data_IF_394647907173
#
_entry.id   IF_394647907173
#
_cell.length_a   1.000
_cell.length_b   1.000
_cell.length_c   1.000
_cell.angle_alpha   90.00
_cell.angle_beta   90.00
_cell.angle_gamma   90.00
#
_symmetry.space_group_name_H-M   'P 1'
#
loop_
_entity.id
_entity.type
_entity.pdbx_description
1 polymer ?
#
# COMPACT_ATOMS: atom_id res chain seq x y z
N UNK A 1 -21.45 -2.84 -0.73
CA UNK A 1 -20.59 -2.15 -0.99
C UNK A 1 -19.35 -2.35 -1.02
N UNK A 2 -18.00 -2.12 -1.82
CA UNK A 2 -17.10 -2.91 -1.99
C UNK A 2 -16.32 -2.51 -0.66
N UNK A 3 -15.40 -4.06 -0.41
CA UNK A 3 -14.50 -3.90 0.64
C UNK A 3 -13.08 -2.75 0.34
N UNK A 4 -12.63 -2.30 1.05
CA UNK A 4 -11.68 -1.53 0.97
C UNK A 4 -9.99 -2.00 0.33
N UNK A 5 -10.50 -3.60 0.13
CA UNK A 5 -9.43 -3.72 -0.31
C UNK A 5 -9.40 -4.23 -1.85
N UNK A 6 -11.17 -4.49 -1.94
CA UNK A 6 -11.75 -4.63 -3.66
C UNK A 6 -11.50 -3.35 -4.20
N UNK A 7 -11.64 -1.90 -3.74
CA UNK A 7 -11.58 -0.54 -3.82
C UNK A 7 -10.02 -0.61 -4.66
N UNK A 8 -9.08 -0.82 -3.48
CA UNK A 8 -7.36 -0.94 -3.69
C UNK A 8 -7.47 -1.70 -4.79
N UNK A 9 -7.68 -2.79 -5.30
CA UNK A 9 -7.56 -2.97 -6.76
C UNK A 9 -7.96 -2.84 -7.88
N UNK A 10 -9.26 -2.26 -7.56
CA UNK A 10 -10.37 -2.30 -8.77
C UNK A 10 -9.18 -0.68 -9.25
N UNK A 11 -8.69 0.16 -8.05
CA UNK A 11 -7.78 1.36 -8.24
C UNK A 11 -6.43 0.89 -9.42
N UNK A 12 -5.81 -0.29 -9.05
CA UNK A 12 -4.55 -0.19 -9.06
C UNK A 12 -5.28 -1.02 -10.71
N UNK A 13 -6.41 -1.43 -10.95
CA UNK A 13 -6.63 -1.67 -12.24
C UNK A 13 -6.97 -0.98 -13.58
N UNK A 14 -7.68 0.15 -13.20
CA UNK A 14 -8.34 0.95 -13.55
C UNK A 14 -6.96 1.98 -14.07
N UNK A 15 -6.12 1.98 -13.25
CA UNK A 15 -5.17 3.19 -13.14
C UNK A 15 -3.90 2.63 -13.98
N UNK A 16 -3.38 1.30 -13.67
CA UNK A 16 -2.32 0.82 -14.39
C UNK A 16 -2.32 -0.18 -15.84
N UNK A 17 -3.67 -0.99 -15.72
CA UNK A 17 -4.22 -1.90 -16.55
C UNK A 17 -5.33 -1.29 -17.51
N UNK A 18 -6.08 -0.08 -17.22
CA UNK A 18 -6.97 0.81 -18.08
C UNK A 18 -7.79 -0.25 -18.22
N UNK A 19 -8.21 -1.41 -16.65
CA UNK A 19 -9.59 -2.38 -17.04
C UNK A 19 -10.24 -1.95 -15.82
N UNK A 20 -11.59 -2.22 -16.37
CA UNK A 20 -12.53 -2.70 -14.89
C UNK A 20 -12.71 -3.65 -14.92
N UNK A 21 -12.33 -4.97 -13.83
CA UNK A 21 -12.19 -5.95 -13.46
C UNK A 21 -13.84 -6.35 -13.07
N UNK A 22 -13.81 -7.91 -13.57
CA UNK A 22 -15.13 -8.61 -13.03
C UNK A 22 -15.40 -9.01 -11.62
N UNK A 23 -16.38 -8.75 -10.77
CA UNK A 23 -16.67 -9.08 -9.62
C UNK A 23 -15.79 -10.02 -9.07
N UNK A 24 -16.33 -11.23 -9.84
CA UNK A 24 -15.22 -12.33 -9.39
C UNK A 24 -13.44 -12.30 -9.31
N UNK A 25 -13.61 -11.72 -10.62
CA UNK A 25 -11.77 -11.30 -10.04
C UNK A 25 -11.26 -10.15 -9.61
N UNK A 26 -12.19 -9.43 -8.92
CA UNK A 26 -11.95 -8.14 -7.89
C UNK A 26 -11.87 -9.04 -6.48
N UNK A 27 -13.34 -9.73 -6.23
CA UNK A 27 -12.93 -10.41 -4.98
C UNK A 27 -12.17 -11.65 -4.70
N UNK A 28 -11.38 -12.20 -5.76
CA UNK A 28 -10.26 -13.15 -6.01
C UNK A 28 -9.13 -12.62 -5.78
N UNK A 29 -8.72 -11.21 -6.20
CA UNK A 29 -7.46 -10.50 -6.09
C UNK A 29 -7.70 -9.92 -4.49
N UNK A 30 -8.79 -9.11 -3.92
CA UNK A 30 -8.68 -8.57 -3.07
C UNK A 30 -8.83 -9.41 -1.91
N UNK A 31 -9.33 -11.32 -1.76
CA UNK A 31 -8.98 -12.23 -0.77
C UNK A 31 -7.49 -12.44 -0.73
N UNK A 32 -6.55 -12.37 -1.79
CA UNK A 32 -5.45 -12.23 -2.08
C UNK A 32 -4.63 -11.56 -0.99
N UNK A 33 -5.16 -10.31 -1.09
CA UNK A 33 -4.69 -9.43 -0.17
C UNK A 33 -5.09 -9.70 1.41
N UNK A 34 -6.55 -10.01 1.86
CA UNK A 34 -6.89 -10.35 2.80
C UNK A 34 -6.12 -11.57 3.55
N UNK A 35 -5.82 -12.07 2.57
CA UNK A 35 -4.93 -13.44 2.90
C UNK A 35 -3.59 -14.07 3.40
N UNK A 36 -3.29 -12.27 3.18
CA UNK A 36 -1.39 -12.12 3.05
C UNK A 36 -0.39 -12.66 2.09
N UNK A 37 -1.21 -13.12 0.62
CA UNK A 37 -0.43 -14.28 -0.21
C UNK A 37 -0.26 -13.07 -0.84
N UNK A 38 -0.44 -11.65 -1.36
CA UNK A 38 -0.01 -10.65 -2.10
C UNK A 38 -0.58 -9.24 -1.24
N UNK A 39 0.51 -8.23 -1.54
CA UNK A 39 0.38 -7.13 -1.00
C UNK A 39 -0.12 -6.01 -2.38
N UNK A 40 -0.77 -4.80 -1.80
CA UNK A 40 -1.61 -3.91 -2.51
C UNK A 40 0.05 -3.37 -3.21
N UNK A 41 1.37 -3.16 -2.65
CA UNK A 41 2.21 -2.31 -3.46
C UNK A 41 2.98 -3.70 -4.32
N UNK A 42 2.78 -5.12 -3.79
CA UNK A 42 3.09 -5.89 -4.73
C UNK A 42 2.33 -5.76 -6.29
N UNK A 43 1.04 -5.65 -6.10
CA UNK A 43 0.22 -5.79 -6.86
C UNK A 43 0.57 -5.02 -8.17
N UNK A 44 0.17 -3.71 -7.16
CA UNK A 44 1.17 -1.89 -8.51
C UNK A 44 2.28 -2.63 -8.98
N UNK A 45 3.41 -2.80 -8.22
CA UNK A 45 4.70 -3.36 -9.05
C UNK A 45 4.46 -4.23 -10.44
N UNK A 46 3.56 -5.38 -10.08
CA UNK A 46 3.41 -6.29 -11.42
C UNK A 46 2.60 -5.86 -12.10
N UNK A 47 1.38 -4.98 -11.72
CA UNK A 47 1.25 -4.67 -12.89
C UNK A 47 1.86 -3.44 -13.68
N UNK A 48 2.34 -2.91 -12.89
CA UNK A 48 3.48 -1.96 -13.96
C UNK A 48 4.81 -2.32 -14.78
N UNK A 49 4.58 -3.63 -14.10
CA UNK A 49 5.89 -4.81 -15.37
C UNK A 49 5.28 -5.00 -16.22
N UNK A 50 3.80 -5.25 -16.63
CA UNK A 50 2.96 -5.89 -17.83
C UNK A 50 3.22 -5.10 -18.86
N UNK A 51 3.46 -5.52 -20.26
CA UNK A 51 3.43 -5.14 -21.38
C UNK A 51 2.79 -4.04 -22.01
N UNK A 52 1.46 -4.66 -21.72
CA UNK A 52 0.67 -3.34 -21.64
C UNK A 52 0.66 -2.10 -20.99
N UNK A 53 1.22 -2.02 -19.65
CA UNK A 53 1.75 -0.76 -18.94
C UNK A 53 2.94 0.15 -20.04
N UNK A 54 3.96 -0.91 -20.07
CA UNK A 54 5.49 -0.42 -20.69
C UNK A 54 5.20 0.16 -21.66
N UNK A 55 4.55 -0.73 -22.67
CA UNK A 55 4.70 -0.26 -24.19
C UNK A 55 3.24 0.68 -24.49
N UNK A 56 1.95 0.49 -23.82
CA UNK A 56 0.74 1.11 -24.19
C UNK A 56 0.40 2.38 -23.22
N UNK A 57 0.12 1.70 -22.08
CA UNK A 57 -0.59 2.95 -21.20
C UNK A 57 -0.17 3.95 -21.02
N UNK A 58 1.43 3.49 -20.59
CA UNK A 58 2.53 4.56 -20.48
C UNK A 58 3.00 5.51 -21.25
N UNK A 59 2.54 4.88 -22.61
CA UNK A 59 3.03 5.62 -23.26
C UNK A 59 2.03 6.54 -23.91
N UNK A 60 0.39 6.40 -23.50
CA UNK A 60 -0.98 7.13 -23.72
C UNK A 60 -0.81 7.91 -22.85
N UNK A 61 -0.58 7.91 -21.67
CA UNK A 61 -0.30 8.95 -20.76
C UNK A 61 0.66 9.86 -20.93
N UNK A 62 1.79 9.47 -21.80
CA UNK A 62 3.18 10.21 -22.02
C UNK A 62 2.54 11.09 -23.36
N UNK A 63 1.73 10.59 -24.34
CA UNK A 63 1.19 11.61 -25.21
C UNK A 63 0.32 12.24 -24.92
N UNK A 64 -0.54 12.17 -23.74
CA UNK A 64 -1.76 12.66 -23.09
C UNK A 64 -1.02 14.37 -22.88
N UNK A 65 0.21 13.99 -21.99
CA UNK A 65 0.65 15.11 -21.50
C UNK A 65 1.84 16.10 -22.54
N UNK A 66 2.08 15.24 -23.02
CA UNK A 66 2.92 15.96 -24.62
C UNK A 66 2.22 16.86 -24.99
N UNK A 67 0.61 16.47 -25.26
CA UNK A 67 -0.34 17.50 -25.73
C UNK A 67 -1.20 18.67 -25.39
N UNK A 68 -1.16 18.11 -24.01
CA UNK A 68 -1.73 19.24 -22.92
C UNK A 68 -1.28 19.51 -21.65
N UNK A 69 0.25 19.56 -21.42
CA UNK A 69 1.11 19.64 -20.35
C UNK A 69 0.23 19.16 -19.09
N UNK A 70 -0.63 18.31 -18.83
CA UNK A 70 -0.74 18.10 -17.68
C UNK A 70 -1.03 16.44 -17.55
N UNK A 71 -0.88 15.68 -16.33
CA UNK A 71 -0.74 14.73 -16.16
C UNK A 71 -2.87 14.48 -16.03
N UNK A 72 -3.04 12.94 -16.74
CA UNK A 72 -4.76 12.83 -16.74
C UNK A 72 -4.97 12.18 -15.76
N UNK A 73 -6.52 12.63 -15.22
CA UNK A 73 -7.31 11.64 -14.54
C UNK A 73 -7.25 10.13 -14.85
N UNK A 74 -7.37 8.97 -14.09
CA UNK A 74 -7.84 7.60 -14.42
C UNK A 74 -8.98 7.65 -15.47
N UNK A 75 -10.28 8.49 -15.40
CA UNK A 75 -11.48 8.10 -15.90
C UNK A 75 -10.74 8.34 -17.67
N UNK A 76 -10.26 9.67 -17.77
CA UNK A 76 -9.74 10.35 -19.24
C UNK A 76 -8.78 8.95 -19.56
N UNK A 77 -7.71 8.49 -19.17
CA UNK A 77 -7.20 7.61 -19.57
C UNK A 77 -7.95 6.01 -19.85
N UNK A 78 -8.58 6.12 -19.14
CA UNK A 78 -10.16 4.40 -19.44
C UNK A 78 -10.88 5.08 -20.88
N UNK A 79 -11.15 6.32 -20.88
CA UNK A 79 -11.97 6.63 -21.97
C UNK A 79 -11.17 6.69 -23.55
N UNK A 80 -9.56 6.88 -23.19
CA UNK A 80 -8.99 6.75 -24.17
C UNK A 80 -8.22 5.32 -24.85
N UNK A 81 -7.95 4.36 -23.51
CA UNK A 81 -7.83 2.96 -24.08
C UNK A 81 -9.60 2.71 -24.30
N UNK A 82 -10.06 2.78 -24.13
CA UNK A 82 -11.95 2.43 -24.71
C UNK A 82 -11.64 2.42 -26.27
N UNK A 83 -11.49 3.79 -26.63
CA UNK A 83 -11.02 3.81 -28.01
C UNK A 83 -10.16 3.15 -29.03
N UNK A 84 -9.21 2.69 -28.10
CA UNK A 84 -8.11 1.77 -28.39
C UNK A 84 -8.56 0.17 -28.76
N UNK A 85 -9.64 0.02 -27.66
CA UNK A 85 -9.94 -1.69 -27.70
C UNK A 85 -11.31 -1.69 -28.45
N UNK A 86 -11.93 -0.21 -29.04
CA UNK A 86 -13.20 -0.26 -30.06
C UNK A 86 -11.84 -0.15 -31.79
N UNK A 87 -10.85 -0.83 -31.73
CA UNK A 87 -10.23 -0.79 -32.99
C UNK A 87 -9.34 0.41 -33.54
N UNK A 88 -9.45 1.49 -32.80
CA UNK A 88 -8.09 2.75 -32.82
C UNK A 88 -7.10 2.37 -32.40
N UNK A 89 -6.08 2.84 -33.49
CA UNK A 89 -4.56 2.38 -33.09
C UNK A 89 -3.82 3.53 -32.08
N UNK A 90 -3.20 3.67 -31.37
CA UNK A 90 -2.17 4.43 -30.86
C UNK A 90 -2.27 5.86 -31.05
N UNK A 91 -1.70 5.50 -32.38
CA UNK A 91 -1.33 6.70 -33.92
C UNK A 91 -2.83 7.80 -33.84
N UNK A 92 -3.87 6.59 -33.94
CA UNK A 92 -5.17 7.46 -34.41
C UNK A 92 -5.53 8.12 -32.92
N UNK A 93 -5.14 7.59 -31.95
CA UNK A 93 -5.45 8.90 -30.79
C UNK A 93 -4.26 9.81 -30.50
N UNK A 94 -3.17 9.57 -31.14
CA UNK A 94 -1.85 10.33 -30.91
C UNK A 94 -2.70 11.62 -32.36
N UNK A 95 -3.38 11.30 -33.20
CA UNK A 95 -3.58 12.12 -34.39
C UNK A 95 -4.63 12.94 -33.85
N UNK A 96 -5.65 12.54 -32.62
CA UNK A 96 -6.72 13.10 -32.63
C UNK A 96 -5.94 14.49 -31.65
N UNK A 97 -5.19 14.03 -30.50
CA UNK A 97 -4.65 14.99 -29.45
C UNK A 97 -3.85 16.17 -30.53
N UNK A 98 -3.28 15.81 -31.41
CA UNK A 98 -2.10 16.91 -31.94
C UNK A 98 -3.27 17.63 -32.60
N UNK A 99 -4.53 17.39 -33.47
CA UNK A 99 -5.29 18.23 -34.04
C UNK A 99 -6.40 19.04 -33.51
N UNK A 100 -6.54 18.50 -31.93
CA UNK A 100 -7.82 18.98 -31.22
C UNK A 100 -7.29 20.64 -31.08
N UNK A 101 -8.84 21.21 -30.58
CA UNK A 101 -8.91 22.37 -30.09
C UNK A 101 -7.97 22.42 -29.12
N UNK A 102 -7.96 21.60 -28.02
CA UNK A 102 -7.23 22.22 -26.77
C UNK A 102 -5.99 21.87 -26.83
N UNK A 103 -5.13 20.80 -27.75
CA UNK A 103 -3.87 21.43 -27.79
C UNK A 103 -3.30 22.84 -28.73
N UNK A 104 -4.31 23.05 -29.68
CA UNK A 104 -3.60 24.53 -29.87
C UNK A 104 -3.79 25.59 -28.98
N UNK A 105 -5.19 25.53 -28.01
CA UNK A 105 -5.38 26.20 -26.60
C UNK A 105 -3.62 25.97 -25.91
N UNK A 106 -3.07 24.75 -25.49
CA UNK A 106 -1.93 24.59 -25.11
C UNK A 106 -0.67 25.39 -25.54
N UNK A 107 -0.92 24.95 -26.65
CA UNK A 107 0.34 25.42 -27.14
C UNK A 107 0.24 26.59 -28.89
N UNK A 108 -0.19 27.58 -28.47
CA UNK A 108 -0.94 28.60 -29.32
C UNK A 108 -0.05 28.75 -30.90
N UNK A 109 1.44 28.50 -30.24
CA UNK A 109 2.88 28.35 -31.12
C UNK A 109 2.09 27.36 -32.33
N UNK A 110 1.98 26.05 -31.99
CA UNK A 110 1.41 24.73 -32.81
C UNK A 110 1.10 25.61 -34.43
N UNK A 111 -0.15 26.33 -34.17
CA UNK A 111 -0.85 26.93 -34.76
C UNK A 111 -0.48 27.61 -36.11
N UNK A 112 0.68 27.83 -35.91
CA UNK A 112 1.85 29.48 -37.14
C UNK A 112 2.62 28.60 -38.30
N UNK A 113 3.15 27.18 -37.76
CA UNK A 113 3.82 26.25 -38.92
C UNK A 113 3.72 24.82 -38.39
N UNK A 114 4.10 23.69 -39.40
CA UNK A 114 4.63 22.40 -39.19
C UNK A 114 5.75 22.87 -38.27
N UNK A 115 6.68 23.16 -38.63
CA UNK A 115 7.99 23.77 -37.68
C UNK A 115 7.52 23.93 -36.48
N UNK A 116 6.74 24.75 -36.23
CA UNK A 116 6.51 26.03 -34.86
C UNK A 116 5.93 24.42 -33.82
N UNK A 117 4.87 23.67 -34.72
CA UNK A 117 4.14 22.47 -33.83
C UNK A 117 5.45 21.28 -33.75
N UNK A 118 5.72 20.67 -34.18
CA UNK A 118 7.15 20.21 -34.30
C UNK A 118 8.12 20.49 -33.32
N UNK A 119 8.61 21.71 -33.13
CA UNK A 119 9.25 22.33 -32.17
C UNK A 119 8.87 21.98 -30.92
N UNK A 120 7.29 22.14 -30.76
CA UNK A 120 6.49 22.60 -29.49
C UNK A 120 6.03 21.07 -28.65
N UNK A 121 6.25 20.21 -29.56
CA UNK A 121 5.96 18.83 -29.24
C UNK A 121 7.31 18.47 -28.40
N UNK A 122 8.40 18.75 -29.36
CA UNK A 122 9.85 18.27 -29.04
C UNK A 122 10.22 18.68 -27.74
N UNK A 123 9.85 20.09 -27.50
CA UNK A 123 9.81 20.87 -26.06
C UNK A 123 8.86 20.53 -25.14
N UNK A 124 7.62 19.83 -25.27
CA UNK A 124 6.83 20.01 -24.37
C UNK A 124 6.86 18.67 -23.63
N UNK A 125 7.46 17.34 -24.97
CA UNK A 125 7.73 16.26 -24.31
C UNK A 125 9.49 15.78 -23.78
N UNK A 126 10.01 17.10 -23.27
CA UNK A 126 11.29 16.96 -23.50
C UNK A 126 12.72 16.24 -23.91
N UNK A 127 12.16 16.22 -25.24
CA UNK A 127 12.92 15.29 -26.61
C UNK A 127 14.12 15.85 -26.32
N UNK A 128 15.22 15.25 -26.20
CA UNK A 128 16.55 16.10 -26.28
C UNK A 128 17.36 14.95 -27.78
N UNK A 129 18.29 15.97 -28.88
CA UNK A 129 19.20 14.53 -29.47
C UNK A 129 18.59 14.92 -30.84
N UNK A 130 17.35 15.11 -31.04
CA UNK A 130 17.03 15.42 -32.25
C UNK A 130 17.81 16.73 -33.18
N UNK A 131 18.63 16.43 -34.15
CA UNK A 131 19.63 17.20 -34.95
C UNK A 131 18.48 18.07 -36.00
N UNK A 132 18.98 19.33 -36.15
CA UNK A 132 18.58 19.99 -37.39
C UNK A 132 18.21 19.37 -38.67
N UNK A 133 19.28 18.04 -39.01
CA UNK A 133 18.93 17.90 -40.39
C UNK A 133 17.77 16.70 -39.95
N UNK A 134 17.45 16.08 -39.43
CA UNK A 134 16.33 15.30 -38.73
C UNK A 134 15.04 15.75 -38.96
N UNK A 135 14.88 17.07 -37.82
CA UNK A 135 13.74 18.20 -38.44
C UNK A 135 13.39 18.28 -39.54
N UNK A 136 14.71 18.88 -40.49
CA UNK A 136 14.23 19.30 -41.98
C UNK A 136 13.53 17.66 -42.42
N UNK A 137 14.47 17.10 -42.62
CA UNK A 137 13.53 15.79 -43.24
C UNK A 137 12.31 15.38 -43.06
N UNK A 138 12.22 15.24 -41.83
CA UNK A 138 10.49 14.88 -41.01
C UNK A 138 9.81 16.27 -41.33
N UNK A 139 9.74 17.40 -41.68
CA UNK A 139 9.04 18.01 -42.02
C UNK A 139 9.17 18.07 -43.55
N UNK A 140 9.98 17.70 -44.85
CA UNK A 140 9.48 17.12 -45.89
C UNK A 140 8.52 16.42 -46.18
N UNK A 141 8.98 15.11 -45.18
CA UNK A 141 8.04 14.05 -45.01
C UNK A 141 6.66 14.01 -44.93
N UNK A 142 6.57 15.12 -43.77
CA UNK A 142 5.49 15.71 -43.65
C UNK A 142 4.61 16.38 -44.55
N UNK A 143 5.19 17.52 -45.49
CA UNK A 143 4.39 17.84 -46.54
C UNK A 143 4.59 16.92 -47.61
N UNK A 144 4.99 15.58 -47.94
CA UNK A 144 4.72 14.96 -48.90
C UNK A 144 3.68 13.67 -48.37
N UNK A 145 3.53 13.90 -47.31
CA UNK A 145 2.26 13.02 -46.88
C UNK A 145 2.63 11.44 -46.59
N UNK A 146 3.96 11.38 -46.51
CA UNK A 146 4.59 10.19 -45.94
C UNK A 146 4.80 10.23 -44.53
N UNK A 147 4.67 11.02 -44.11
CA UNK A 147 4.79 11.20 -42.42
C UNK A 147 3.68 12.06 -41.43
N UNK A 148 2.68 11.28 -40.53
CA UNK A 148 1.63 12.20 -39.99
C UNK A 148 2.28 12.39 -38.58
N UNK A 149 1.39 13.39 -37.90
CA UNK A 149 1.67 13.77 -36.86
C UNK A 149 0.91 12.93 -36.00
N UNK A 150 0.70 11.72 -35.98
CA UNK A 150 -0.06 10.68 -34.96
C UNK A 150 1.19 10.01 -35.12
N UNK A 151 2.27 9.37 -35.88
CA UNK A 151 3.18 8.79 -36.25
C UNK A 151 4.48 9.52 -35.46
N UNK A 152 4.23 10.81 -35.81
CA UNK A 152 5.52 12.14 -34.81
C UNK A 152 5.16 11.54 -33.10
N UNK A 153 4.19 12.54 -32.87
CA UNK A 153 3.47 12.56 -31.30
C UNK A 153 4.28 10.56 -30.67
N UNK A 154 3.67 9.45 -31.12
CA UNK A 154 3.88 8.24 -30.76
C UNK A 154 5.18 8.45 -30.85
N UNK A 155 6.25 8.29 -31.61
CA UNK A 155 7.56 8.38 -31.71
C UNK A 155 8.33 8.79 -30.26
N UNK A 156 7.73 10.44 -30.51
CA UNK A 156 7.96 11.41 -29.69
C UNK A 156 7.56 10.73 -28.06
N UNK A 157 6.69 10.43 -27.86
CA UNK A 157 6.37 9.76 -26.93
C UNK A 157 7.17 8.72 -26.34
N UNK A 158 7.57 7.95 -27.50
CA UNK A 158 8.46 6.66 -26.69
C UNK A 158 9.68 7.35 -26.63
N UNK A 159 10.35 8.23 -27.42
CA UNK A 159 11.76 8.41 -26.57
C UNK A 159 12.16 9.81 -25.44
N UNK A 160 10.78 9.77 -25.09
CA UNK A 160 10.36 11.07 -24.15
C UNK A 160 11.05 10.90 -23.34
N UNK A 161 12.22 11.04 -22.03
CA UNK A 161 12.12 11.46 -20.58
C UNK A 161 11.13 11.82 -20.15
N UNK A 162 10.16 12.16 -20.14
CA UNK A 162 8.87 12.37 -19.48
C UNK A 162 8.20 10.96 -19.41
N UNK A 163 8.28 9.77 -19.93
CA UNK A 163 7.55 8.51 -19.73
C UNK A 163 8.15 7.71 -18.62
N UNK A 164 9.01 7.56 -17.81
CA UNK A 164 8.82 7.81 -16.84
C UNK A 164 7.86 8.75 -15.48
N UNK A 165 8.18 9.76 -15.94
CA UNK A 165 7.34 10.84 -14.82
C UNK A 165 6.28 10.33 -15.20
N UNK A 166 5.66 10.45 -16.29
CA UNK A 166 3.98 9.95 -16.84
C UNK A 166 3.49 8.30 -15.92
N UNK A 167 4.47 7.45 -16.25
CA UNK A 167 4.26 6.22 -15.24
C UNK A 167 4.02 6.37 -13.99
N UNK A 168 4.99 7.03 -13.35
CA UNK A 168 4.69 7.42 -12.04
C UNK A 168 3.62 8.15 -11.79
N UNK A 169 3.18 8.90 -12.41
CA UNK A 169 1.95 10.02 -12.28
C UNK A 169 0.82 9.08 -12.35
N UNK A 170 0.54 8.15 -13.18
CA UNK A 170 -0.33 7.40 -13.32
C UNK A 170 -0.43 6.16 -11.86
N UNK A 171 0.36 5.57 -11.43
CA UNK A 171 0.92 4.52 -10.24
C UNK A 171 0.52 5.26 -9.00
N UNK A 172 0.62 7.17 -8.86
CA UNK A 172 0.33 7.52 -7.79
C UNK A 172 -1.13 8.04 -7.91
N UNK A 173 -1.85 8.00 -9.16
CA UNK A 173 -3.14 8.65 -9.48
C UNK A 173 -3.61 7.25 -9.16
N UNK A 174 -3.25 5.84 -9.33
CA UNK A 174 -3.69 4.87 -9.13
C UNK A 174 -3.92 4.29 -7.91
N UNK A 175 -3.23 4.72 -6.95
CA UNK A 175 -2.83 4.16 -5.50
C UNK A 175 -3.98 5.76 -4.41
N UNK A 176 -3.71 7.04 -4.67
CA UNK A 176 -4.36 7.91 -4.25
C UNK A 176 -5.76 8.69 -4.75
N UNK A 177 -5.97 7.81 -5.73
CA UNK A 177 -7.14 8.65 -6.25
C UNK A 177 -7.06 9.80 -7.21
N UNK A 178 -5.81 11.09 -6.50
CA UNK A 178 -5.96 12.14 -7.16
C UNK A 178 -4.70 12.42 -8.09
N UNK A 179 -4.85 13.16 -9.04
CA UNK A 179 -3.87 13.76 -9.94
C UNK A 179 -2.61 14.39 -9.49
N UNK A 180 -1.53 14.01 -9.73
CA UNK A 180 -0.41 14.64 -8.76
C UNK A 180 0.08 15.93 -9.42
N UNK A 181 1.06 16.73 -8.72
CA UNK A 181 1.78 17.71 -9.45
C UNK A 181 3.22 17.50 -10.10
N UNK A 182 3.36 18.11 -10.92
CA UNK A 182 5.00 17.58 -11.53
C UNK A 182 5.62 17.23 -10.37
N UNK A 183 5.63 18.32 -9.35
CA UNK A 183 6.81 18.27 -8.29
C UNK A 183 7.27 17.55 -7.30
N UNK A 184 5.80 16.46 -6.89
CA UNK A 184 5.66 15.57 -6.49
C UNK A 184 6.37 14.23 -6.70
N UNK A 185 5.57 14.06 -8.42
CA UNK A 185 6.64 13.18 -8.94
C UNK A 185 7.82 12.86 -9.28
N UNK A 186 8.52 13.99 -9.31
CA UNK A 186 10.04 14.67 -9.70
C UNK A 186 10.90 14.08 -8.44
N UNK A 187 10.21 14.64 -7.14
CA UNK A 187 10.48 14.29 -5.59
C UNK A 187 10.79 12.87 -5.59
N UNK A 188 9.97 11.89 -6.03
CA UNK A 188 9.87 10.65 -5.81
C UNK A 188 11.14 9.90 -6.05
N UNK A 189 11.81 10.66 -7.62
CA UNK A 189 13.41 10.03 -8.11
C UNK A 189 12.48 8.94 -9.15
N UNK A 190 14.07 8.36 -10.36
CA UNK A 190 13.56 8.12 -11.35
C UNK A 190 13.31 6.54 -10.86
N UNK A 191 14.02 5.43 -9.80
CA UNK A 191 13.83 4.24 -9.32
C UNK A 191 12.23 4.07 -8.83
N UNK A 192 11.10 3.43 -10.12
CA UNK A 192 9.92 2.89 -10.25
C UNK A 192 9.67 2.13 -8.98
N UNK A 193 10.50 1.53 -8.16
CA UNK A 193 10.16 0.14 -6.98
C UNK A 193 10.47 1.49 -5.81
N UNK A 194 11.42 2.19 -5.66
CA UNK A 194 11.42 3.29 -5.04
C UNK A 194 10.01 4.10 -4.47
N UNK A 195 9.88 4.78 -5.96
CA UNK A 195 8.67 6.18 -5.83
C UNK A 195 7.70 4.93 -5.16
N UNK A 196 7.18 3.86 -6.14
CA UNK A 196 5.76 2.86 -5.36
C UNK A 196 5.84 2.84 -3.80
N UNK A 197 6.73 2.36 -2.60
CA UNK A 197 7.32 2.50 -1.80
C UNK A 197 7.25 3.70 -1.01
N UNK A 198 7.48 4.72 -1.41
CA UNK A 198 7.44 6.35 -1.10
C UNK A 198 5.43 6.48 -0.92
N UNK A 199 5.02 6.53 -2.07
CA UNK A 199 3.46 7.07 -2.62
C UNK A 199 2.87 6.17 -1.63
N UNK A 200 2.55 4.89 -1.18
CA UNK A 200 2.22 3.64 -0.31
C UNK A 200 2.47 4.43 1.08
N UNK A 201 3.53 4.53 1.08
CA UNK A 201 4.53 5.03 2.33
C UNK A 201 3.58 6.53 2.82
N UNK A 202 3.04 7.56 1.82
CA UNK A 202 2.66 8.88 1.87
C UNK A 202 0.72 8.29 2.10
N UNK A 203 0.12 7.61 1.06
CA UNK A 203 -1.16 7.15 1.45
C UNK A 203 -1.71 6.25 2.71
N UNK A 204 -0.54 6.09 3.38
CA UNK A 204 -0.81 5.48 5.01
C UNK A 204 -1.32 6.54 6.15
N UNK A 205 -1.17 7.75 6.03
CA UNK A 205 -1.29 8.62 7.20
C UNK A 205 -1.53 7.97 8.02
N UNK A 206 -0.59 7.61 8.47
CA UNK A 206 -0.46 7.14 10.28
C UNK A 206 0.59 8.86 10.05
N UNK A 207 0.16 9.60 10.63
CA UNK A 207 1.07 10.36 12.07
C UNK A 207 2.13 9.25 12.41
N UNK A 208 3.55 9.38 11.75
CA UNK A 208 4.16 8.78 12.20
C UNK A 208 5.12 10.04 13.59
N UNK A 209 4.12 9.59 14.31
CA UNK A 209 4.35 10.63 15.89
C UNK A 209 5.97 10.10 16.02
N UNK A 210 6.77 9.19 15.74
CA UNK A 210 8.10 8.78 16.27
C UNK A 210 9.15 8.25 14.77
N UNK A 211 10.23 8.16 15.82
CA UNK A 211 10.91 7.69 15.08
C UNK A 211 11.60 6.27 14.82
N UNK A 212 13.11 5.83 14.33
CA UNK A 212 12.93 4.46 14.79
C UNK A 212 14.14 4.38 15.80
N UNK A 213 13.98 5.46 16.97
CA UNK A 213 14.37 5.30 17.95
C UNK A 213 13.57 5.12 19.28
N UNK A 214 13.90 5.45 20.89
CA UNK A 214 12.99 5.24 21.90
C UNK A 214 12.23 6.69 21.75
N UNK A 215 10.97 6.82 21.80
CA UNK A 215 9.88 7.98 21.84
C UNK A 215 8.90 7.99 22.65
N UNK A 216 8.54 9.20 23.16
CA UNK A 216 7.12 9.07 24.02
C UNK A 216 6.52 10.03 22.89
N UNK A 217 4.98 9.84 23.03
CA UNK A 217 4.17 9.97 22.06
C UNK A 217 2.94 10.23 22.44
N UNK A 218 2.24 11.68 22.76
CA UNK A 218 0.61 11.65 23.24
C UNK A 218 -0.02 12.19 22.18
N UNK A 219 -0.77 11.03 22.03
CA UNK A 219 -2.13 11.83 20.69
C UNK A 219 -2.60 12.89 21.27
N UNK A 220 -3.78 12.95 20.24
CA UNK A 220 -4.56 13.71 20.76
C UNK A 220 -6.19 13.57 21.26
N UNK A 221 -7.04 14.30 21.21
CA UNK A 221 -8.54 14.10 21.49
C UNK A 221 -9.40 13.61 20.89
N UNK A 222 -8.80 13.41 19.49
CA UNK A 222 -9.74 12.98 18.65
C UNK A 222 -8.79 11.61 17.76
N UNK A 223 -9.58 10.52 17.23
CA UNK A 223 -9.27 9.25 16.85
C UNK A 223 -8.07 9.37 16.32
N UNK A 224 -7.18 8.47 17.11
CA UNK A 224 -5.77 8.54 16.00
C UNK A 224 -5.25 7.64 15.42
N UNK A 225 -4.33 7.02 14.80
CA UNK A 225 -3.45 5.90 13.99
C UNK A 225 -2.47 6.32 14.47
N UNK A 226 -1.84 5.80 15.82
CA UNK A 226 -0.30 5.83 15.85
C UNK A 226 0.92 4.87 15.95
N UNK A 227 1.89 5.09 15.63
CA UNK A 227 3.03 3.84 15.08
C UNK A 227 3.75 4.53 15.30
N UNK A 228 4.49 3.63 16.30
CA UNK A 228 5.90 3.60 17.20
C UNK A 228 6.49 3.57 16.49
N UNK A 229 7.05 2.77 15.31
CA UNK A 229 8.30 2.31 14.06
C UNK A 229 8.96 1.43 15.02
N UNK A 230 10.62 2.04 14.95
CA UNK A 230 11.48 0.98 15.79
C UNK A 230 12.18 1.72 17.00
N UNK A 231 12.51 0.97 17.98
CA UNK A 231 12.74 1.25 19.40
C UNK A 231 11.91 1.41 20.30
N UNK A 232 12.06 1.58 21.73
CA UNK A 232 11.11 0.71 22.84
C UNK A 232 9.81 2.54 22.72
N UNK A 233 9.09 2.76 22.49
CA UNK A 233 8.44 3.56 23.07
C UNK A 233 7.25 3.76 23.77
N UNK A 234 7.28 5.02 24.09
CA UNK A 234 6.01 5.42 25.42
C UNK A 234 5.02 6.15 24.38
N UNK A 235 3.78 5.35 24.43
CA UNK A 235 2.51 5.30 23.70
C UNK A 235 1.14 5.99 24.21
N UNK A 236 0.57 7.25 23.82
CA UNK A 236 -0.38 7.27 24.34
C UNK A 236 -1.25 8.12 23.87
N UNK A 237 -2.87 7.62 23.37
CA UNK A 237 -3.77 7.65 22.39
C UNK A 237 -4.52 9.06 22.96
N UNK A 238 -4.56 9.45 23.94
CA UNK A 238 -5.43 10.39 24.15
C UNK A 238 -6.94 10.18 24.32
N UNK A 239 -7.79 11.01 24.15
CA UNK A 239 -9.23 10.83 24.18
C UNK A 239 -9.60 10.34 22.72
N UNK A 240 -10.67 9.20 22.24
CA UNK A 240 -10.52 9.09 20.87
C UNK A 240 -10.69 7.92 20.79
N UNK A 241 -11.19 6.70 19.60
CA UNK A 241 -10.91 5.54 19.73
C UNK A 241 -9.58 5.23 19.22
N UNK A 242 -8.55 5.04 19.19
CA UNK A 242 -6.93 5.00 18.60
C UNK A 242 -6.98 3.98 18.21
N UNK A 243 -6.02 4.09 17.17
CA UNK A 243 -5.14 2.44 16.52
C UNK A 243 -4.24 2.18 16.82
N UNK A 244 -3.63 1.25 17.85
CA UNK A 244 -2.08 1.65 17.67
C UNK A 244 -1.23 0.28 16.71
N UNK A 245 -0.80 0.72 15.83
CA UNK A 245 -0.08 0.24 15.12
C UNK A 245 1.18 -0.69 14.88
N UNK A 246 1.27 -1.94 15.01
CA UNK A 246 2.56 -2.74 15.03
C UNK A 246 3.12 -3.15 13.80
N UNK A 247 4.40 -3.00 13.53
CA UNK A 247 5.28 -3.13 12.37
C UNK A 247 5.31 -4.45 12.05
N UNK A 248 5.73 -4.87 11.21
CA UNK A 248 5.85 -6.14 10.37
C UNK A 248 7.12 -7.16 11.09
N UNK A 249 7.75 -6.72 11.37
CA UNK A 249 9.42 -7.34 12.24
C UNK A 249 9.19 -6.87 14.14
N UNK A 250 9.63 -7.68 14.70
CA UNK A 250 9.99 -7.01 15.87
C UNK A 250 11.14 -5.84 16.27
N UNK A 251 11.84 -6.27 15.54
CA UNK A 251 12.67 -5.37 15.40
C UNK A 251 11.99 -3.95 15.09
N UNK A 252 11.55 -3.95 13.99
CA UNK A 252 11.28 -2.80 13.60
C UNK A 252 10.00 -2.40 13.98
N UNK A 253 9.59 -2.90 15.08
CA UNK A 253 8.65 -2.35 16.80
C UNK A 253 9.67 -2.20 17.63
N UNK A 254 10.21 -2.84 18.25
CA UNK A 254 10.97 -2.48 19.39
C UNK A 254 9.60 -3.43 20.12
N UNK A 255 9.80 -2.55 21.64
CA UNK A 255 9.37 -3.05 22.86
C UNK A 255 8.68 -1.95 23.37
N UNK A 256 7.03 -1.63 22.99
CA UNK A 256 6.59 -0.33 22.94
C UNK A 256 5.87 -0.56 24.58
N UNK A 257 5.47 0.46 24.74
CA UNK A 257 4.82 0.18 25.91
C UNK A 257 3.78 1.64 25.85
N UNK A 258 1.80 0.88 25.89
CA UNK A 258 0.93 2.16 25.46
C UNK A 258 0.30 2.39 26.89
N UNK A 259 -0.06 3.45 27.23
CA UNK A 259 -0.38 4.08 28.82
C UNK A 259 -1.81 3.80 28.69
N UNK A 260 -2.75 4.21 27.95
CA UNK A 260 -4.21 4.40 28.06
C UNK A 260 -5.50 3.81 27.27
N UNK A 261 -5.07 2.85 26.79
CA UNK A 261 -5.48 1.19 25.90
C UNK A 261 -6.81 1.45 26.69
N UNK A 262 -7.94 1.36 25.87
CA UNK A 262 -9.27 1.18 26.52
C UNK A 262 -10.04 0.04 25.86
N UNK A 263 -10.45 -0.81 26.61
CA UNK A 263 -10.76 -2.06 25.95
C UNK A 263 -12.14 -2.26 26.29
N UNK A 264 -12.67 -2.95 25.38
CA UNK A 264 -14.45 -2.51 25.12
C UNK A 264 -14.91 -2.15 23.82
N UNK A 265 -16.37 -1.86 23.59
CA UNK A 265 -17.45 -1.40 22.80
C UNK A 265 -16.53 0.15 22.55
N UNK A 266 -15.98 0.84 21.27
CA UNK A 266 -15.74 2.08 21.22
C UNK A 266 -14.84 2.11 22.20
N UNK A 267 -13.87 1.52 22.47
CA UNK A 267 -12.55 1.58 22.82
C UNK A 267 -11.48 1.41 21.77
N UNK A 268 -10.20 1.50 22.15
CA UNK A 268 -9.04 1.90 21.37
C UNK A 268 -8.93 0.29 20.56
N UNK A 269 -7.81 0.37 19.32
CA UNK A 269 -7.40 -1.00 18.73
C UNK A 269 -6.19 -1.27 18.79
N UNK A 270 -5.70 -2.36 18.92
CA UNK A 270 -4.47 -2.82 18.57
C UNK A 270 -4.43 -3.35 16.77
N UNK A 271 -3.72 -3.01 16.28
CA UNK A 271 -3.46 -3.68 14.85
C UNK A 271 -2.37 -4.28 14.56
N UNK A 272 -2.48 -5.68 14.23
CA UNK A 272 -1.77 -6.39 14.22
C UNK A 272 -1.59 -7.52 12.69
N UNK A 273 -2.58 -6.28 12.05
CA UNK A 273 -2.49 -6.87 10.64
C UNK A 273 -1.39 -7.08 9.81
N UNK A 274 0.37 -6.43 10.13
CA UNK A 274 1.53 -6.28 9.59
C UNK A 274 2.26 -7.57 10.19
N UNK A 275 2.02 -7.36 11.38
CA UNK A 275 2.80 -8.65 12.32
C UNK A 275 2.13 -10.05 11.99
N UNK A 276 0.48 -9.83 11.49
CA UNK A 276 0.22 -11.19 11.62
C UNK A 276 0.16 -11.58 10.23
N UNK A 277 0.42 -10.90 9.01
CA UNK A 277 -0.16 -10.91 7.78
C UNK A 277 -1.33 -10.90 7.36
N UNK A 278 -2.26 -10.76 8.27
CA UNK A 278 -3.66 -11.04 7.90
C UNK A 278 -4.49 -10.13 8.90
N UNK A 279 -5.48 -9.76 7.95
CA UNK A 279 -6.39 -8.53 7.55
C UNK A 279 -8.07 -8.80 9.07
N UNK A 280 -8.65 -8.06 9.59
CA UNK A 280 -9.77 -8.98 10.44
C UNK A 280 -9.63 -9.82 11.28
N UNK A 281 -8.40 -9.86 11.83
CA UNK A 281 -8.00 -11.22 12.79
C UNK A 281 -8.81 -10.80 13.99
N UNK A 282 -9.62 -11.92 14.17
CA UNK A 282 -10.29 -11.70 15.84
C UNK A 282 -9.95 -12.46 16.62
N UNK A 283 -10.41 -12.33 17.59
CA UNK A 283 -10.20 -12.58 19.66
C UNK A 283 -10.88 -14.10 19.35
N UNK A 284 -9.71 -14.84 19.75
CA UNK A 284 -10.28 -16.17 19.93
C UNK A 284 -9.90 -16.29 21.71
N UNK A 285 -11.49 -15.60 22.25
CA UNK A 285 -12.01 -16.09 23.32
C UNK A 285 -11.05 -16.20 24.42
N UNK A 286 -11.34 -15.31 25.59
CA UNK A 286 -10.40 -15.39 27.05
C UNK A 286 -10.10 -16.19 27.49
N UNK A 287 -8.90 -16.97 27.57
CA UNK A 287 -8.65 -18.67 27.98
C UNK A 287 -8.00 -18.14 29.40
N UNK A 288 -8.21 -19.57 30.32
CA UNK A 288 -7.44 -19.29 31.42
C UNK A 288 -6.02 -20.41 31.52
N UNK A 289 -4.69 -19.97 32.12
CA UNK A 289 -3.65 -20.30 31.50
C UNK A 289 -3.61 -21.92 32.20
N UNK A 290 -4.67 -22.26 33.30
CA UNK A 290 -5.06 -23.54 34.03
C UNK A 290 -6.31 -24.32 32.94
N UNK A 291 -6.47 -23.68 31.97
CA UNK A 291 -7.20 -25.12 31.19
C UNK A 291 -6.12 -26.26 30.61
N UNK A 292 -6.80 -27.05 30.97
CA UNK A 292 -6.20 -28.13 30.35
C UNK A 292 -6.66 -28.84 28.80
N UNK A 293 -7.45 -28.49 29.07
CA UNK A 293 -8.35 -28.96 27.23
C UNK A 293 -7.49 -27.94 26.23
N UNK A 294 -7.22 -28.14 25.83
CA UNK A 294 -6.00 -27.37 24.44
C UNK A 294 -7.51 -26.82 23.69
N UNK A 295 -7.18 -25.22 23.79
CA UNK A 295 -8.10 -24.75 22.72
C UNK A 295 -7.35 -24.78 21.14
N UNK A 296 -8.21 -25.29 19.99
CA UNK A 296 -7.36 -25.23 19.07
C UNK A 296 -7.38 -23.61 18.52
N UNK A 297 -6.56 -23.30 17.89
CA UNK A 297 -6.02 -21.90 17.67
C UNK A 297 -5.28 -21.69 15.82
N UNK A 298 -5.77 -21.04 15.24
CA UNK A 298 -5.14 -21.23 13.99
C UNK A 298 -4.11 -20.15 13.44
N UNK A 299 -3.51 -20.32 12.19
CA UNK A 299 -2.40 -19.34 12.00
C UNK A 299 -2.72 -18.07 11.57
N UNK A 300 -2.07 -16.87 12.15
CA UNK A 300 -2.82 -15.61 13.07
C UNK A 300 -3.62 -15.35 13.82
N UNK A 301 -3.87 -16.43 14.33
CA UNK A 301 -4.65 -15.50 15.80
C UNK A 301 -4.27 -14.77 16.50
N UNK A 302 -5.21 -14.52 17.43
CA UNK A 302 -5.00 -13.39 18.92
C UNK A 302 -5.23 -14.43 20.00
N UNK A 303 -4.56 -14.37 20.56
CA UNK A 303 -5.12 -15.60 21.69
C UNK A 303 -4.65 -15.03 23.30
N UNK A 304 -5.26 -14.58 24.15
CA UNK A 304 -5.96 -13.77 25.06
C UNK A 304 -5.76 -14.89 25.72
N UNK A 305 -4.76 -14.51 26.84
CA UNK A 305 -4.16 -15.47 28.91
C UNK A 305 -4.97 -15.04 29.61
N UNK A 306 -5.80 -15.13 30.55
CA UNK A 306 -5.57 -14.69 31.97
C UNK A 306 -4.78 -15.83 32.86
N UNK A 307 -4.01 -15.11 33.65
CA UNK A 307 -2.97 -16.37 34.76
C UNK A 307 -2.26 -15.99 35.54
N UNK A 308 -1.58 -16.52 36.33
CA UNK A 308 -0.44 -16.00 37.57
C UNK A 308 1.16 -16.01 36.74
N UNK A 309 2.10 -14.86 36.74
CA UNK A 309 3.29 -14.77 36.50
C UNK A 309 3.58 -15.07 34.99
N UNK A 310 2.81 -15.18 33.79
CA UNK A 310 2.71 -15.07 32.64
C UNK A 310 3.91 -14.22 32.24
N UNK A 311 5.16 -13.47 32.60
CA UNK A 311 5.76 -12.52 32.48
C UNK A 311 6.89 -13.05 31.63
N UNK A 312 7.30 -14.06 31.23
CA UNK A 312 8.41 -14.59 30.69
C UNK A 312 8.23 -15.36 29.29
N UNK A 313 9.16 -15.67 28.27
CA UNK A 313 8.42 -16.13 27.06
C UNK A 313 8.78 -17.89 27.58
N UNK A 314 9.26 -18.28 28.42
CA UNK A 314 9.31 -19.59 28.68
C UNK A 314 8.07 -19.99 29.36
N UNK A 315 7.92 -19.02 30.24
CA UNK A 315 6.22 -19.39 30.90
C UNK A 315 4.77 -19.34 29.89
N UNK A 316 4.79 -18.14 28.75
CA UNK A 316 4.04 -18.03 27.50
C UNK A 316 4.09 -19.59 26.34
N UNK A 317 5.60 -19.99 26.30
CA UNK A 317 6.06 -21.28 25.42
C UNK A 317 4.90 -22.44 26.07
N UNK A 318 5.28 -22.74 27.09
CA UNK A 318 4.41 -23.45 28.02
C UNK A 318 2.64 -23.44 27.78
N UNK A 319 2.53 -22.48 27.71
CA UNK A 319 0.63 -22.45 27.67
C UNK A 319 0.02 -23.40 26.37
N UNK A 320 1.35 -24.13 25.94
CA UNK A 320 1.27 -25.12 24.37
C UNK A 320 1.30 -26.39 24.36
N UNK A 321 0.51 -27.11 23.84
CA UNK A 321 0.37 -28.38 23.70
C UNK A 321 -0.08 -29.16 24.99
N UNK A 322 0.02 -31.04 24.76
CA UNK A 322 -0.86 -31.75 25.15
C UNK A 322 -1.06 -31.49 26.70
N UNK A 323 -2.26 -31.46 27.45
CA UNK A 323 -2.78 -31.03 28.54
C UNK A 323 -2.44 -29.38 29.16
N UNK A 324 -2.27 -28.64 28.12
CA UNK A 324 -2.41 -27.04 28.12
C UNK A 324 -3.20 -26.29 27.84
N UNK A 325 -3.07 -25.21 28.05
CA UNK A 325 -4.34 -23.96 27.30
C UNK A 325 -4.80 -23.98 25.87
N UNK A 326 -3.43 -23.77 25.10
CA UNK A 326 -3.64 -24.21 23.79
C UNK A 326 -2.97 -25.04 23.46
N UNK A 327 -3.72 -25.91 21.74
CA UNK A 327 -2.82 -26.98 21.53
C UNK A 327 -1.59 -26.96 20.64
N UNK A 328 -0.78 -27.76 21.00
CA UNK A 328 0.45 -27.56 19.98
C UNK A 328 0.21 -27.39 18.33
N UNK A 329 1.06 -26.25 18.07
CA UNK A 329 0.61 -26.49 15.97
C UNK A 329 1.43 -27.58 15.55
N UNK A 330 0.83 -27.42 14.49
CA UNK A 330 1.20 -29.06 13.64
C UNK A 330 1.66 -28.29 12.35
N UNK A 331 1.87 -27.02 11.97
CA UNK A 331 2.73 -26.28 10.58
C UNK A 331 3.18 -25.37 11.29
N UNK A 332 3.98 -24.29 10.26
CA UNK A 332 4.68 -23.32 11.04
C UNK A 332 3.88 -21.63 11.45
N UNK A 333 3.59 -21.02 11.90
CA UNK A 333 2.28 -20.53 12.55
C UNK A 333 3.13 -19.33 13.45
N UNK A 334 2.25 -18.18 13.15
CA UNK A 334 2.52 -16.68 13.65
C UNK A 334 1.07 -16.64 14.28
N UNK A 335 1.33 -16.30 15.59
CA UNK A 335 0.07 -15.63 16.96
C UNK A 335 0.47 -14.43 17.23
N UNK A 336 -0.31 -13.69 17.83
CA UNK A 336 -0.27 -12.39 18.91
C UNK A 336 -0.62 -13.24 20.31
N UNK A 337 0.02 -12.98 21.34
CA UNK A 337 -0.21 -14.01 22.60
C UNK A 337 -0.57 -12.14 23.62
N UNK A 338 -2.04 -12.05 24.23
CA UNK A 338 -1.99 -10.91 25.74
C UNK A 338 -1.90 -11.88 26.58
N UNK A 339 -1.20 -11.48 27.29
CA UNK A 339 -1.14 -11.91 29.00
C UNK A 339 -1.28 -10.97 29.89
N UNK A 340 -1.84 -11.39 30.60
CA UNK A 340 -1.95 -9.95 31.84
C UNK A 340 -1.46 -11.09 33.56
N UNK A 341 -1.33 -10.21 34.21
CA UNK A 341 -1.23 -10.56 35.69
C UNK A 341 -2.17 -10.51 36.51
N UNK A 342 -2.64 -10.63 38.05
CA UNK A 342 -3.58 -10.68 38.71
C UNK A 342 -3.62 -9.14 39.26
N UNK A 343 -2.08 -8.67 39.69
CA UNK A 343 -1.75 -7.30 39.52
C UNK A 343 -0.93 -6.59 38.34
N UNK A 344 -0.76 -5.68 37.84
CA UNK A 344 0.14 -4.85 37.01
C UNK A 344 -0.48 -4.73 35.70
N UNK A 345 0.28 -4.64 34.94
CA UNK A 345 0.50 -4.58 33.23
C UNK A 345 -0.10 -5.70 32.43
N UNK A 346 -0.42 -5.98 31.02
CA UNK A 346 -0.98 -6.73 29.84
C UNK A 346 0.81 -6.32 29.43
N UNK A 347 1.18 -7.81 28.96
CA UNK A 347 2.13 -7.97 27.84
C UNK A 347 1.21 -8.68 26.82
N UNK A 348 1.89 -7.42 25.15
CA UNK A 348 1.72 -8.50 24.03
C UNK A 348 3.05 -9.12 23.79
N UNK A 349 2.98 -10.27 23.39
CA UNK A 349 4.13 -11.26 22.87
C UNK A 349 3.70 -11.78 21.22
N UNK A 350 4.96 -11.45 20.62
CA UNK A 350 5.19 -12.04 19.23
C UNK A 350 5.47 -13.26 18.98
N UNK A 351 4.52 -14.82 18.52
CA UNK A 351 5.12 -15.66 18.51
C UNK A 351 5.48 -15.81 17.10
N UNK A 352 6.39 -16.72 16.58
CA UNK A 352 6.56 -17.05 15.36
C UNK A 352 7.64 -18.55 15.22
N UNK A 353 6.65 -19.42 14.99
CA UNK A 353 7.18 -20.91 15.09
C UNK A 353 7.60 -21.12 13.63
N UNK A 354 8.75 -21.32 13.36
CA UNK A 354 9.12 -21.95 11.71
C UNK A 354 10.20 -22.73 11.98
N UNK A 355 10.39 -23.45 13.51
CA UNK A 355 11.29 -24.65 13.46
C UNK A 355 11.33 -24.95 14.92
N UNK A 356 10.88 -26.49 14.27
CA UNK A 356 10.48 -27.22 14.81
C UNK A 356 8.69 -27.41 15.50
N UNK A 357 8.08 -27.42 13.83
CA UNK A 357 6.53 -26.75 14.01
C UNK A 357 5.64 -27.67 14.57
N UNK A 358 6.01 -28.55 15.89
CA UNK A 358 4.72 -29.21 16.39
C UNK A 358 5.24 -29.11 17.81
N UNK A 359 5.95 -28.26 18.38
CA UNK A 359 6.20 -27.20 19.95
C UNK A 359 6.30 -25.70 19.55
N UNK A 360 6.29 -25.19 20.98
CA UNK A 360 6.64 -23.95 21.04
C UNK A 360 7.78 -23.87 21.95
N UNK A 361 9.02 -23.19 21.64
CA UNK A 361 10.11 -22.55 22.43
C UNK A 361 9.93 -21.26 22.89
N UNK A 362 10.94 -20.78 23.95
CA UNK A 362 11.06 -19.56 24.34
C UNK A 362 11.56 -18.62 23.31
N UNK A 363 12.72 -18.93 22.66
CA UNK A 363 13.22 -18.35 21.44
C UNK A 363 11.96 -18.15 20.21
N UNK A 364 11.06 -18.34 20.58
CA UNK A 364 9.75 -18.04 19.47
C UNK A 364 9.25 -17.19 19.85
N UNK A 365 9.03 -17.10 20.69
CA UNK A 365 8.08 -15.75 21.83
C UNK A 365 8.78 -14.60 21.77
N UNK A 366 8.61 -13.57 21.81
CA UNK A 366 9.34 -11.76 21.79
C UNK A 366 8.07 -11.56 22.48
N UNK A 367 9.05 -10.22 23.14
CA UNK A 367 7.89 -9.74 23.67
C UNK A 367 7.43 -8.61 23.02
N UNK A 368 6.44 -8.02 22.22
CA UNK A 368 6.71 -6.39 21.33
C UNK A 368 5.54 -5.35 21.76
N UNK A 369 5.16 -5.31 22.93
CA UNK A 369 4.16 -4.45 23.79
C UNK A 369 3.91 -4.59 25.55
N UNK A 370 3.79 -3.47 26.19
CA UNK A 370 2.85 -3.42 27.62
C UNK A 370 1.89 -2.71 27.11
N UNK A 371 0.85 -3.02 27.70
CA UNK A 371 -0.34 -1.86 28.19
C UNK A 371 -0.42 -1.74 29.58
N UNK A 372 -0.31 -0.76 30.23
CA UNK A 372 -0.18 -0.03 31.56
C UNK A 372 -1.49 -0.09 31.61
N UNK A 373 -2.04 -0.83 32.91
CA UNK A 373 -2.89 -1.00 34.11
C UNK A 373 -3.96 -1.97 33.47
N UNK A 374 -4.13 -2.42 32.28
CA UNK A 374 -4.91 -3.62 32.12
C UNK A 374 -4.48 -4.80 33.11
N UNK A 375 -5.08 -5.69 34.00
CA UNK A 375 -4.80 -6.85 34.79
C UNK A 375 -5.22 -7.51 34.43
N UNK A 376 -5.72 -9.19 34.87
CA UNK A 376 -6.78 -9.95 34.54
C UNK A 376 -8.26 -9.54 34.42
N UNK A 377 -8.36 -9.00 35.46
CA UNK A 377 -9.66 -8.48 35.17
C UNK A 377 -10.43 -7.64 33.87
N UNK A 378 -9.26 -6.58 33.49
CA UNK A 378 -9.36 -5.70 32.78
C UNK A 378 -9.28 -6.80 31.07
N UNK A 379 -8.60 -7.63 31.16
CA UNK A 379 -8.48 -8.90 29.77
C UNK A 379 -9.67 -9.22 29.76
N UNK A 380 -10.85 -9.45 30.13
CA UNK A 380 -12.03 -9.90 30.19
C UNK A 380 -12.84 -9.67 29.41
N UNK A 381 -12.41 -8.02 29.15
CA UNK A 381 -13.37 -7.02 28.40
C UNK A 381 -13.05 -6.89 27.05
N UNK A 382 -11.82 -7.94 26.22
CA UNK A 382 -11.29 -7.56 24.88
C UNK A 382 -12.20 -8.25 23.80
N UNK A 383 -13.03 -7.57 23.03
CA UNK A 383 -13.84 -7.85 21.93
C UNK A 383 -13.09 -7.90 20.98
N UNK A 384 -13.75 -8.21 20.17
CA UNK A 384 -13.08 -8.43 18.93
C UNK A 384 -13.55 -6.72 17.94
N UNK A 385 -13.38 -5.82 18.65
CA UNK A 385 -13.62 -4.55 17.83
C UNK A 385 -12.39 -4.00 18.53
N UNK A 386 -11.64 -4.30 19.42
CA UNK A 386 -10.46 -4.29 20.08
C UNK A 386 -9.08 -4.60 18.95
N UNK A 387 -9.48 -5.33 18.16
CA UNK A 387 -8.49 -5.93 17.76
C UNK A 387 -8.25 -5.65 16.00
N UNK A 388 -7.27 -5.29 14.75
CA UNK A 388 -6.97 -5.45 13.69
C UNK A 388 -6.41 -6.07 13.02
#
# INVERSE_FOLDING_TARGET
MATANETIVQNIARGLLFKELSTTDLTYWAKQIEQGFTTPTLLTQLASQTTAFKNENQLLATMYYGAFGKFATIDTMMFWRGIVDNGATLKDVAGRFVNSAEFYAHIPTAAQSNSAKLDALIGTMGVSGITQQTKTEALASITKGSLDWGNIMLYLANVSPQKTTTGLALLSTSITGAVPKLTDITALGSDANLAISKIWAAQTTVATPTTSGNDTYTGTKDADSIRGLGGNDTLTGGTGIDTFIFESTTVGNGIDTITDFAIGKGGDILNFTAFLNKSNTKNNTTVLSTDITAKAWLNGDILIVSGNALTTADTVAALFGTGKAFAAPTTGTKAVIITADIIGDATVWYLVNQTGVTAITADEVVKVATLTGINNLGLVGFESTNLA
#
